data_IF_887316434074
#
_entry.id   IF_887316434074
#
_cell.length_a   1.000
_cell.length_b   1.000
_cell.length_c   1.000
_cell.angle_alpha   90.00
_cell.angle_beta   90.00
_cell.angle_gamma   90.00
#
_symmetry.space_group_name_H-M   'P 1'
#
loop_
_entity.id
_entity.type
_entity.pdbx_description
1 polymer ?
#
# COMPACT_ATOMS: atom_id res chain seq x y z
N UNK A 1 -53.43 47.30 -43.07
CA UNK A 1 -51.86 46.34 -43.08
C UNK A 1 -51.50 46.26 -42.05
N UNK A 2 -50.97 46.33 -41.25
CA UNK A 2 -50.30 46.33 -40.26
C UNK A 2 -49.45 44.94 -39.79
N UNK A 3 -48.14 45.08 -40.41
CA UNK A 3 -47.39 43.60 -39.84
C UNK A 3 -46.94 43.81 -38.35
N UNK A 4 -47.46 42.44 -37.77
CA UNK A 4 -47.03 42.27 -36.56
C UNK A 4 -45.48 42.06 -36.09
N UNK A 5 -45.06 43.15 -35.35
CA UNK A 5 -43.83 42.66 -34.80
C UNK A 5 -43.26 41.29 -34.00
N UNK A 6 -42.20 41.00 -34.71
CA UNK A 6 -41.69 39.47 -33.90
C UNK A 6 -41.01 39.87 -32.58
N UNK A 7 -41.35 39.37 -31.24
CA UNK A 7 -40.20 39.30 -30.29
C UNK A 7 -39.31 38.45 -30.38
N UNK A 8 -38.06 38.46 -30.68
CA UNK A 8 -37.00 37.78 -30.15
C UNK A 8 -36.46 37.67 -28.59
N UNK A 9 -37.27 36.89 -27.93
CA UNK A 9 -36.15 37.06 -26.70
C UNK A 9 -34.95 35.70 -26.74
N UNK A 10 -34.21 35.91 -27.22
CA UNK A 10 -32.59 35.46 -26.89
C UNK A 10 -32.55 35.55 -25.52
N UNK A 11 -32.61 34.26 -24.85
CA UNK A 11 -31.89 33.62 -23.65
C UNK A 11 -30.22 33.79 -23.89
N UNK A 12 -29.65 35.15 -23.02
CA UNK A 12 -27.95 35.01 -23.35
C UNK A 12 -28.17 34.32 -21.69
N UNK A 13 -27.97 33.07 -21.63
CA UNK A 13 -27.36 32.54 -20.43
C UNK A 13 -25.55 32.98 -20.61
N UNK A 14 -24.68 33.93 -20.20
CA UNK A 14 -23.57 33.94 -20.46
C UNK A 14 -22.96 32.83 -19.84
N UNK A 15 -22.56 31.41 -20.63
CA UNK A 15 -21.42 30.78 -19.90
C UNK A 15 -20.48 30.95 -19.38
N UNK A 16 -20.86 30.70 -18.41
CA UNK A 16 -19.30 30.83 -17.26
C UNK A 16 -18.38 30.04 -17.64
N UNK A 17 -17.26 30.50 -18.69
CA UNK A 17 -16.03 29.61 -19.02
C UNK A 17 -15.48 29.72 -18.27
N UNK A 18 -14.85 28.65 -16.83
CA UNK A 18 -14.07 28.45 -16.13
C UNK A 18 -12.54 28.45 -16.82
N UNK A 19 -12.21 29.69 -17.49
CA UNK A 19 -10.87 30.18 -17.55
C UNK A 19 -9.53 29.97 -16.10
N UNK A 20 -9.23 28.95 -15.94
CA UNK A 20 -8.59 28.60 -14.86
C UNK A 20 -7.31 29.53 -14.83
N UNK A 21 -7.03 30.54 -14.73
CA UNK A 21 -5.46 31.56 -14.64
C UNK A 21 -4.99 30.44 -13.61
N UNK A 22 -4.31 30.19 -13.91
CA UNK A 22 -3.01 29.90 -12.94
C UNK A 22 -2.11 28.58 -13.36
N UNK A 23 -1.23 28.00 -13.02
CA UNK A 23 0.00 27.14 -13.28
C UNK A 23 -0.48 25.45 -14.28
N UNK A 24 -1.95 25.48 -14.45
CA UNK A 24 -2.31 24.53 -15.45
C UNK A 24 -3.35 24.49 -15.23
N UNK A 25 -4.43 23.71 -16.49
CA UNK A 25 -6.16 23.86 -16.98
C UNK A 25 -6.94 23.28 -16.53
N UNK A 26 -6.67 22.22 -15.29
CA UNK A 26 -7.12 21.56 -14.78
C UNK A 26 -7.75 21.75 -13.25
N UNK A 27 -8.99 21.27 -12.81
CA UNK A 27 -9.27 21.18 -11.73
C UNK A 27 -10.13 20.34 -10.90
N UNK A 28 -10.58 20.41 -9.65
CA UNK A 28 -11.41 19.20 -9.50
C UNK A 28 -12.75 19.57 -8.81
N UNK A 29 -14.27 18.89 -9.17
CA UNK A 29 -15.17 19.66 -8.59
C UNK A 29 -15.36 18.30 -7.66
N UNK A 30 -16.90 18.75 -7.39
CA UNK A 30 -17.75 17.84 -6.75
C UNK A 30 -19.28 18.25 -7.00
N UNK A 31 -20.11 17.46 -6.95
CA UNK A 31 -21.52 17.21 -7.17
C UNK A 31 -22.49 17.28 -5.95
N UNK A 32 -23.52 17.96 -5.41
CA UNK A 32 -24.09 17.84 -4.74
C UNK A 32 -25.73 17.20 -4.72
N UNK A 33 -26.19 16.90 -3.86
CA UNK A 33 -27.97 16.03 -4.17
C UNK A 33 -28.37 17.37 -3.76
N UNK A 34 -28.23 18.43 -3.48
CA UNK A 34 -29.48 19.66 -2.89
C UNK A 34 -28.26 20.79 -2.97
N UNK A 35 -28.72 21.55 -3.47
CA UNK A 35 -28.65 23.26 -3.19
C UNK A 35 -27.86 23.49 -2.02
N UNK A 36 -26.87 24.38 -1.76
CA UNK A 36 -26.32 25.01 -0.58
C UNK A 36 -27.70 26.10 -0.38
N UNK A 37 -28.19 25.93 0.93
CA UNK A 37 -29.03 27.23 0.91
C UNK A 37 -28.73 28.30 2.26
N UNK A 38 -28.34 26.87 3.16
CA UNK A 38 -27.34 27.60 4.49
C UNK A 38 -26.40 26.04 4.89
N UNK A 39 -25.28 26.92 5.08
CA UNK A 39 -24.49 25.89 5.56
C UNK A 39 -24.00 24.13 4.28
N UNK A 40 -22.54 24.42 4.09
CA UNK A 40 -21.98 23.42 3.08
C UNK A 40 -22.18 22.01 3.56
N UNK A 41 -23.08 21.18 3.55
CA UNK A 41 -22.71 19.33 4.12
C UNK A 41 -22.41 18.82 2.78
N UNK A 42 -21.47 18.53 3.41
CA UNK A 42 -20.28 17.47 2.88
C UNK A 42 -20.93 16.17 2.37
N UNK A 43 -22.13 15.76 3.15
CA UNK A 43 -22.53 14.31 3.38
C UNK A 43 -24.12 14.44 1.72
N UNK A 44 -24.30 15.75 1.40
CA UNK A 44 -24.86 16.19 -0.07
C UNK A 44 -23.83 15.78 -1.20
N UNK A 45 -22.46 15.68 -1.02
CA UNK A 45 -21.51 15.26 -2.18
C UNK A 45 -21.97 13.80 -2.54
N UNK A 46 -22.31 13.49 -3.90
CA UNK A 46 -22.44 12.36 -4.52
C UNK A 46 -21.49 11.80 -5.46
N UNK A 47 -20.86 13.18 -6.00
CA UNK A 47 -19.89 12.65 -6.90
C UNK A 47 -18.58 13.38 -7.09
N UNK A 48 -17.22 13.17 -6.96
CA UNK A 48 -16.21 14.02 -7.53
C UNK A 48 -15.59 13.82 -8.55
N UNK A 49 -14.79 14.60 -9.25
CA UNK A 49 -14.88 14.47 -10.33
C UNK A 49 -13.07 15.59 -10.77
N UNK A 50 -12.46 14.75 -11.37
CA UNK A 50 -11.59 15.81 -12.11
C UNK A 50 -12.04 16.67 -13.62
N UNK A 51 -11.38 17.39 -13.59
CA UNK A 51 -11.95 17.82 -15.02
C UNK A 51 -11.07 19.19 -15.68
N UNK A 52 -11.18 19.53 -17.01
CA UNK A 52 -10.90 20.62 -17.65
C UNK A 52 -12.32 21.54 -18.56
N UNK A 53 -11.90 22.51 -18.44
CA UNK A 53 -13.00 23.54 -19.58
C UNK A 53 -14.26 23.10 -18.62
N UNK A 54 -15.46 22.80 -19.52
CA UNK A 54 -16.86 22.76 -18.57
C UNK A 54 -17.12 21.52 -18.48
N UNK A 55 -16.32 20.14 -17.92
CA UNK A 55 -16.85 18.97 -17.52
C UNK A 55 -17.67 18.47 -16.95
N UNK A 56 -17.87 19.40 -15.72
CA UNK A 56 -18.36 19.31 -14.85
C UNK A 56 -20.14 19.62 -15.30
N UNK A 57 -20.19 20.53 -16.68
CA UNK A 57 -21.59 21.45 -17.14
C UNK A 57 -22.00 19.67 -17.85
N UNK A 58 -20.84 19.14 -18.67
CA UNK A 58 -20.73 17.88 -19.48
C UNK A 58 -21.63 17.16 -18.77
N UNK A 59 -21.50 16.13 -17.76
CA UNK A 59 -22.26 15.56 -16.79
C UNK A 59 -23.94 15.83 -17.28
N UNK A 60 -24.21 17.14 -16.50
CA UNK A 60 -25.66 17.27 -16.80
C UNK A 60 -26.14 16.78 -18.07
N UNK A 61 -25.73 17.81 -19.19
CA UNK A 61 -25.88 17.61 -20.69
C UNK A 61 -25.90 15.72 -21.09
N UNK A 62 -24.86 15.32 -21.20
CA UNK A 62 -24.96 14.11 -21.18
C UNK A 62 -25.80 13.28 -20.29
N UNK A 63 -26.95 13.74 -19.45
CA UNK A 63 -27.61 12.70 -18.47
C UNK A 63 -29.17 13.09 -19.15
N UNK A 64 -29.19 14.62 -19.91
CA UNK A 64 -29.98 14.94 -20.40
C UNK A 64 -29.98 14.36 -22.06
N UNK A 65 -29.22 13.93 -22.33
CA UNK A 65 -29.28 13.60 -23.71
C UNK A 65 -29.54 12.19 -23.98
N UNK A 66 -29.11 11.57 -22.88
CA UNK A 66 -29.47 10.02 -22.64
C UNK A 66 -30.87 9.86 -22.08
N UNK A 67 -31.55 10.46 -21.56
CA UNK A 67 -33.09 10.89 -21.06
C UNK A 67 -33.72 10.60 -22.55
N UNK A 68 -33.37 12.00 -23.56
CA UNK A 68 -34.26 11.76 -24.55
C UNK A 68 -34.53 10.36 -25.70
N UNK A 69 -32.74 9.97 -25.57
CA UNK A 69 -32.66 8.69 -26.11
C UNK A 69 -33.30 7.56 -26.02
N UNK A 70 -33.67 7.44 -24.32
CA UNK A 70 -34.37 6.60 -23.38
C UNK A 70 -35.89 6.57 -24.19
N UNK A 71 -36.56 7.87 -24.47
CA UNK A 71 -37.53 7.81 -25.08
C UNK A 71 -37.59 7.17 -26.42
N UNK A 72 -36.79 6.60 -27.04
CA UNK A 72 -36.94 5.99 -28.59
C UNK A 72 -35.77 4.71 -28.38
N UNK A 73 -35.04 4.26 -27.21
CA UNK A 73 -34.34 3.18 -27.26
C UNK A 73 -34.42 3.02 -25.72
N UNK A 74 -35.04 1.92 -25.34
CA UNK A 74 -35.26 1.42 -23.91
C UNK A 74 -33.90 0.77 -23.72
N UNK A 75 -33.15 0.46 -24.38
CA UNK A 75 -31.83 -0.55 -24.00
C UNK A 75 -30.69 0.48 -23.69
N UNK A 76 -30.82 1.71 -23.55
CA UNK A 76 -29.70 2.38 -22.65
C UNK A 76 -29.63 2.27 -21.38
N UNK A 77 -28.62 1.97 -21.02
CA UNK A 77 -28.27 1.76 -19.51
C UNK A 77 -27.91 3.09 -18.75
N UNK A 78 -28.53 3.80 -17.56
CA UNK A 78 -27.95 4.75 -16.89
C UNK A 78 -27.01 4.07 -15.92
N UNK A 79 -26.01 4.82 -15.23
CA UNK A 79 -25.42 4.61 -14.89
C UNK A 79 -25.99 5.73 -13.66
N UNK A 80 -25.58 5.31 -11.96
CA UNK A 80 -25.96 5.61 -10.81
C UNK A 80 -26.45 7.05 -10.55
N UNK A 81 -24.73 7.99 -11.19
CA UNK A 81 -24.48 9.02 -11.20
C UNK A 81 -25.33 9.69 -11.96
N UNK A 82 -25.78 9.14 -13.21
CA UNK A 82 -26.75 9.63 -14.11
C UNK A 82 -28.30 9.50 -13.80
N UNK A 83 -28.03 8.88 -13.24
CA UNK A 83 -29.59 8.43 -12.26
C UNK A 83 -29.75 9.57 -11.36
N UNK A 84 -28.57 9.66 -10.29
CA UNK A 84 -28.77 10.89 -9.34
C UNK A 84 -29.41 11.78 -10.07
N UNK A 85 -28.20 12.56 -10.93
CA UNK A 85 -28.74 13.65 -11.60
C UNK A 85 -30.17 13.69 -12.78
N UNK A 86 -30.88 12.51 -12.96
CA UNK A 86 -32.11 12.38 -13.18
C UNK A 86 -32.96 13.05 -12.08
N UNK A 87 -32.78 12.23 -10.91
CA UNK A 87 -33.49 12.73 -9.88
C UNK A 87 -33.52 14.00 -9.48
N UNK A 88 -32.79 14.98 -9.73
CA UNK A 88 -32.45 16.33 -9.72
C UNK A 88 -33.42 16.74 -10.44
N UNK A 89 -32.99 16.91 -11.72
CA UNK A 89 -33.72 17.12 -13.08
C UNK A 89 -35.51 16.91 -12.67
N UNK A 90 -35.78 15.59 -12.24
CA UNK A 90 -37.28 15.93 -11.94
C UNK A 90 -37.67 16.08 -10.70
N UNK A 91 -36.96 16.48 -9.11
CA UNK A 91 -37.27 17.23 -8.02
C UNK A 91 -37.58 19.18 -8.63
N UNK A 92 -37.15 19.74 -9.57
CA UNK A 92 -37.02 21.18 -9.87
C UNK A 92 -37.16 21.62 -10.95
N UNK A 93 -37.72 20.25 -11.84
CA UNK A 93 -38.25 20.21 -13.25
C UNK A 93 -37.12 20.91 -14.01
N UNK A 94 -37.30 21.01 -15.20
CA UNK A 94 -36.37 20.70 -17.08
C UNK A 94 -35.43 22.45 -16.65
N UNK A 95 -35.62 22.95 -15.33
CA UNK A 95 -34.98 24.14 -15.77
C UNK A 95 -34.18 24.50 -14.65
N UNK A 96 -33.64 23.55 -13.92
CA UNK A 96 -32.39 22.66 -12.53
C UNK A 96 -31.38 24.25 -13.06
N UNK A 97 -30.97 25.23 -12.34
CA UNK A 97 -29.95 25.46 -11.59
C UNK A 97 -28.89 24.81 -11.17
N UNK A 98 -28.16 24.36 -12.50
CA UNK A 98 -27.09 23.47 -12.12
C UNK A 98 -25.66 23.89 -11.51
N UNK A 99 -25.98 24.93 -11.82
CA UNK A 99 -24.30 25.75 -11.14
C UNK A 99 -24.34 25.48 -9.63
N UNK A 100 -25.52 25.42 -8.84
CA UNK A 100 -25.80 25.47 -7.26
C UNK A 100 -25.97 24.10 -6.93
N UNK A 101 -25.50 22.99 -7.80
CA UNK A 101 -25.23 21.49 -7.91
C UNK A 101 -23.63 21.24 -7.66
N UNK A 102 -22.57 22.43 -8.69
CA UNK A 102 -21.32 22.06 -8.50
C UNK A 102 -20.92 22.55 -8.39
N UNK A 103 -19.47 22.21 -7.05
CA UNK A 103 -18.63 22.72 -6.59
C UNK A 103 -17.23 22.63 -7.16
N UNK A 104 -16.39 23.81 -7.50
CA UNK A 104 -14.95 23.80 -7.55
C UNK A 104 -14.26 23.29 -6.56
N UNK A 105 -13.60 22.58 -5.85
CA UNK A 105 -12.95 21.63 -5.15
C UNK A 105 -11.09 22.96 -4.95
N UNK A 106 -10.86 22.46 -6.28
CA UNK A 106 -9.28 23.04 -6.04
C UNK A 106 -9.26 23.58 -7.69
N UNK A 107 -8.53 24.56 -8.30
CA UNK A 107 -8.65 24.60 -9.34
C UNK A 107 -6.82 25.65 -10.26
N UNK A 108 -6.80 25.44 -11.04
CA UNK A 108 -5.34 25.78 -11.12
C UNK A 108 -4.47 24.80 -11.32
N UNK A 109 -4.47 23.86 -11.52
CA UNK A 109 -4.08 22.29 -11.74
C UNK A 109 -3.28 21.86 -12.86
N UNK A 110 -2.03 21.25 -12.38
CA UNK A 110 -2.00 20.32 -13.46
C UNK A 110 -2.76 19.38 -13.64
N UNK A 111 -2.10 18.17 -14.82
CA UNK A 111 -2.80 16.89 -14.45
C UNK A 111 -2.76 15.79 -13.23
N UNK A 112 -1.63 16.02 -13.07
CA UNK A 112 -1.13 15.12 -11.77
C UNK A 112 -1.61 15.45 -10.37
N UNK A 113 -1.55 17.27 -10.36
CA UNK A 113 -2.20 17.85 -9.05
C UNK A 113 -3.70 17.56 -8.83
N UNK A 114 -4.34 17.62 -10.25
CA UNK A 114 -5.65 17.41 -10.10
C UNK A 114 -6.03 15.64 -9.83
N UNK A 115 -5.46 14.94 -10.60
CA UNK A 115 -5.35 13.33 -10.24
C UNK A 115 -5.33 13.13 -8.83
N UNK A 116 -4.37 13.57 -7.71
CA UNK A 116 -3.90 13.37 -6.61
C UNK A 116 -5.06 14.17 -5.72
N UNK A 117 -5.57 15.67 -6.02
CA UNK A 117 -6.30 15.92 -5.30
C UNK A 117 -7.74 15.27 -5.27
N UNK A 118 -7.92 15.10 -6.81
CA UNK A 118 -9.55 14.29 -6.81
C UNK A 118 -9.36 12.97 -5.91
N UNK A 119 -8.42 12.08 -5.89
CA UNK A 119 -8.03 10.41 -4.98
C UNK A 119 -8.54 11.29 -3.82
N UNK A 120 -7.33 12.38 -3.21
CA UNK A 120 -7.84 12.55 -1.72
C UNK A 120 -9.44 13.10 -1.39
N UNK A 121 -9.93 13.63 -2.12
CA UNK A 121 -11.51 14.33 -1.97
C UNK A 121 -12.59 12.81 -1.83
N UNK A 122 -11.85 11.77 -3.21
CA UNK A 122 -12.68 10.93 -2.57
C UNK A 122 -12.85 9.92 -1.26
N UNK A 123 -11.24 9.60 -1.32
CA UNK A 123 -11.03 9.07 0.27
C UNK A 123 -11.46 9.65 1.06
N UNK A 124 -11.05 11.19 1.55
CA UNK A 124 -11.51 11.58 2.84
C UNK A 124 -13.75 11.68 3.06
N UNK A 125 -13.73 11.89 1.70
CA UNK A 125 -15.80 11.96 1.85
C UNK A 125 -16.39 10.69 2.18
N UNK A 126 -15.33 9.17 1.93
CA UNK A 126 -16.02 8.06 1.85
C UNK A 126 -15.37 7.72 3.13
N UNK A 127 -14.25 8.02 3.95
CA UNK A 127 -14.16 7.99 4.93
C UNK A 127 -15.30 8.51 6.20
N UNK A 128 -15.65 9.68 5.68
CA UNK A 128 -16.53 10.48 5.95
C UNK A 128 -18.12 10.01 6.17
N UNK A 129 -18.48 8.81 5.50
CA UNK A 129 -19.38 7.96 5.54
C UNK A 129 -20.29 8.36 4.06
N UNK A 130 -20.05 9.19 2.94
CA UNK A 130 -20.67 9.90 2.02
C UNK A 130 -20.64 8.45 1.40
N UNK A 131 -21.33 8.42 0.28
CA UNK A 131 -21.86 7.26 -0.87
C UNK A 131 -21.95 8.07 -2.16
N UNK A 132 -20.73 7.75 -2.69
CA UNK A 132 -20.34 8.67 -4.18
C UNK A 132 -20.28 7.32 -4.82
N UNK A 133 -20.49 7.81 -6.33
CA UNK A 133 -21.37 6.97 -7.46
C UNK A 133 -19.71 7.15 -8.53
N UNK A 134 -19.06 7.48 -7.89
CA UNK A 134 -17.42 7.22 -8.69
C UNK A 134 -17.54 5.55 -8.84
N UNK A 135 -17.36 5.26 -10.03
CA UNK A 135 -17.05 3.37 -10.18
C UNK A 135 -15.40 3.25 -10.13
N UNK A 136 -14.57 3.95 -9.95
CA UNK A 136 -13.29 3.81 -10.00
C UNK A 136 -12.64 5.01 -9.08
N UNK A 137 -12.40 4.34 -7.83
CA UNK A 137 -11.79 4.93 -7.10
C UNK A 137 -10.58 5.78 -7.28
N UNK A 138 -10.30 6.87 -7.00
CA UNK A 138 -9.38 8.14 -8.32
C UNK A 138 -7.68 7.20 -8.38
N UNK A 139 -7.29 7.34 -9.40
CA UNK A 139 -6.03 6.35 -9.87
C UNK A 139 -5.11 6.77 -9.24
N UNK A 140 -5.05 7.07 -7.69
CA UNK A 140 -3.96 7.56 -6.91
C UNK A 140 -4.39 7.47 -5.72
N UNK A 141 -5.39 6.50 -5.36
CA UNK A 141 -5.58 6.43 -3.79
C UNK A 141 -5.05 6.14 -2.61
N UNK A 142 -3.82 5.20 -3.30
CA UNK A 142 -2.49 4.28 -2.96
C UNK A 142 -1.75 5.48 -2.11
N UNK A 143 -1.69 6.58 -2.90
CA UNK A 143 -0.81 7.99 -2.40
C UNK A 143 -1.07 8.97 -0.91
N UNK A 144 -2.46 8.97 -1.10
CA UNK A 144 -3.30 9.75 -0.16
C UNK A 144 -3.52 9.33 1.27
N UNK A 145 -3.72 9.89 2.07
CA UNK A 145 -3.72 9.53 3.49
C UNK A 145 -3.05 8.21 4.03
N UNK A 146 -2.12 8.22 3.78
CA UNK A 146 -1.27 7.07 4.43
C UNK A 146 -0.44 7.38 5.93
N UNK A 147 -0.61 6.42 6.46
CA UNK A 147 0.55 6.30 8.10
C UNK A 147 1.53 6.99 7.88
N UNK A 148 2.21 8.24 8.62
CA UNK A 148 3.45 8.58 8.37
C UNK A 148 4.35 7.91 8.66
N UNK A 149 4.33 6.78 9.42
CA UNK A 149 5.38 5.96 9.35
C UNK A 149 5.62 5.37 8.23
N UNK A 150 4.60 4.74 7.40
CA UNK A 150 4.63 4.60 6.17
C UNK A 150 5.13 5.32 4.94
N UNK A 151 4.90 6.63 5.09
CA UNK A 151 5.36 7.38 4.00
C UNK A 151 7.00 7.89 4.54
N UNK A 152 7.40 7.59 5.78
CA UNK A 152 8.82 7.49 5.79
C UNK A 152 9.67 6.48 5.26
N UNK A 153 8.89 4.96 5.37
CA UNK A 153 9.36 3.45 4.49
C UNK A 153 9.22 3.87 3.11
N UNK A 154 8.58 4.62 2.58
CA UNK A 154 8.51 4.85 1.44
C UNK A 154 9.49 5.64 0.97
N UNK A 155 9.42 6.74 0.68
CA UNK A 155 9.77 7.90 0.37
C UNK A 155 10.72 8.54 0.99
N UNK A 156 11.75 8.07 2.48
CA UNK A 156 11.97 8.95 3.41
C UNK A 156 13.35 7.63 3.38
N UNK A 157 13.03 6.21 2.59
CA UNK A 157 14.27 5.39 3.00
C UNK A 157 15.63 5.60 2.96
N UNK A 158 15.79 5.34 3.81
CA UNK A 158 17.81 5.83 3.62
C UNK A 158 18.66 4.56 3.64
N UNK A 159 19.31 4.98 2.52
CA UNK A 159 20.28 3.46 2.19
C UNK A 159 20.93 2.80 3.39
N UNK A 160 21.17 1.50 3.62
CA UNK A 160 21.60 1.01 4.51
C UNK A 160 22.44 -0.10 3.99
N UNK A 161 24.20 0.36 4.35
CA UNK A 161 24.96 -0.76 3.92
C UNK A 161 25.14 -2.25 4.56
N UNK A 162 24.56 -2.95 3.91
CA UNK A 162 24.62 -4.35 4.53
C UNK A 162 25.88 -4.76 3.97
N UNK A 163 26.54 -5.81 5.25
CA UNK A 163 27.85 -6.58 5.49
C UNK A 163 27.18 -8.18 4.73
N UNK A 164 28.19 -9.05 4.50
CA UNK A 164 27.74 -10.41 4.29
C UNK A 164 29.09 -10.73 5.05
N UNK A 165 28.37 -11.14 6.26
CA UNK A 165 29.54 -12.21 7.02
C UNK A 165 29.43 -13.75 7.13
N UNK A 166 30.47 -14.24 6.71
CA UNK A 166 31.45 -15.57 6.95
C UNK A 166 31.16 -16.25 8.00
N UNK A 167 30.93 -17.62 8.18
CA UNK A 167 31.16 -18.50 9.27
C UNK A 167 31.97 -18.03 10.19
N UNK A 168 32.80 -17.38 9.80
CA UNK A 168 33.99 -17.39 10.68
C UNK A 168 33.97 -16.12 11.36
N UNK A 169 33.35 -15.30 10.77
CA UNK A 169 32.91 -13.84 10.89
C UNK A 169 31.62 -13.57 11.81
N UNK A 170 30.91 -14.71 11.77
CA UNK A 170 29.87 -14.71 12.80
C UNK A 170 30.46 -15.24 14.06
N UNK A 171 30.86 -15.91 14.47
CA UNK A 171 31.82 -16.06 15.68
C UNK A 171 32.28 -14.99 16.44
N UNK A 172 32.95 -14.20 15.68
CA UNK A 172 33.32 -12.78 16.53
C UNK A 172 32.20 -12.05 17.48
N UNK A 173 31.40 -12.69 16.91
CA UNK A 173 29.34 -11.79 17.71
C UNK A 173 29.22 -13.21 18.77
N UNK A 174 29.51 -14.37 19.23
CA UNK A 174 29.48 -15.07 19.75
C UNK A 174 29.84 -14.58 21.20
N UNK A 175 29.31 -15.65 22.14
CA UNK A 175 29.82 -14.81 23.59
C UNK A 175 31.08 -14.84 23.67
N UNK A 176 32.07 -13.84 24.45
CA UNK A 176 33.24 -13.48 24.39
C UNK A 176 33.84 -13.39 23.19
N UNK A 177 33.43 -13.40 21.99
CA UNK A 177 34.19 -13.05 21.30
C UNK A 177 34.45 -11.34 20.82
N UNK A 178 35.89 -10.86 19.29
CA UNK A 178 35.82 -9.41 19.82
C UNK A 178 34.50 -8.60 19.28
N UNK A 179 33.48 -9.34 18.92
CA UNK A 179 32.07 -8.27 18.83
C UNK A 179 31.14 -8.60 19.47
N UNK A 180 31.02 -9.16 20.86
CA UNK A 180 29.99 -10.16 21.53
C UNK A 180 29.41 -8.79 22.12
N UNK A 181 29.83 -7.50 22.14
CA UNK A 181 29.06 -6.63 22.69
C UNK A 181 27.66 -5.80 21.62
N UNK A 182 27.96 -6.26 19.93
CA UNK A 182 27.58 -5.84 19.28
C UNK A 182 25.99 -6.82 18.90
N UNK A 183 25.14 -6.04 17.86
CA UNK A 183 23.65 -6.33 17.97
C UNK A 183 23.82 -6.94 16.43
N UNK A 184 23.29 -8.28 16.19
CA UNK A 184 23.03 -8.93 15.01
C UNK A 184 21.75 -8.88 14.41
N UNK A 185 21.76 -8.27 13.16
CA UNK A 185 20.26 -8.76 12.38
C UNK A 185 20.57 -9.35 11.27
N UNK A 186 19.30 -10.44 11.15
CA UNK A 186 19.58 -11.60 10.14
C UNK A 186 18.22 -10.68 8.89
N UNK A 187 18.63 -10.35 7.64
CA UNK A 187 18.16 -9.86 7.05
C UNK A 187 17.54 -11.21 6.23
N UNK A 188 16.23 -11.17 5.94
CA UNK A 188 15.69 -12.17 5.02
C UNK A 188 14.78 -11.32 4.08
N UNK A 189 14.49 -12.16 2.62
CA UNK A 189 13.69 -11.80 1.78
C UNK A 189 12.31 -12.06 1.19
N UNK A 190 11.35 -11.15 1.30
CA UNK A 190 9.92 -11.40 1.36
C UNK A 190 9.63 -12.36 0.09
N UNK A 191 9.28 -13.05 -0.72
CA UNK A 191 9.16 -13.70 -2.29
C UNK A 191 6.82 -13.07 -1.77
N UNK A 192 6.85 -12.98 -2.81
CA UNK A 192 5.50 -12.53 -3.17
C UNK A 192 4.91 -13.81 -4.12
N UNK A 193 6.12 -14.63 -4.67
CA UNK A 193 5.54 -15.92 -4.67
C UNK A 193 5.76 -17.15 -3.73
N UNK A 194 4.55 -17.36 -3.55
CA UNK A 194 4.73 -18.90 -2.59
C UNK A 194 3.16 -19.55 -2.32
N UNK A 195 2.85 -20.56 -2.07
CA UNK A 195 1.53 -20.77 -1.45
C UNK A 195 1.66 -20.70 -0.12
N UNK A 196 0.24 -20.86 0.70
CA UNK A 196 0.26 -21.08 2.05
C UNK A 196 0.74 -22.42 2.37
N UNK A 197 1.57 -22.77 3.70
CA UNK A 197 1.67 -24.30 3.93
C UNK A 197 0.40 -24.47 5.22
N UNK A 198 0.10 -25.50 5.27
CA UNK A 198 -0.55 -26.08 6.67
C UNK A 198 0.25 -25.72 7.96
N UNK A 199 0.24 -26.14 9.38
CA UNK A 199 0.94 -26.01 10.55
C UNK A 199 1.90 -26.90 10.28
N UNK A 200 3.31 -26.97 10.98
CA UNK A 200 4.32 -27.15 11.08
C UNK A 200 3.77 -29.35 11.82
N UNK A 201 4.81 -30.36 11.08
CA UNK A 201 4.53 -30.92 12.21
C UNK A 201 5.54 -30.89 13.06
N UNK A 202 6.01 -30.49 14.03
CA UNK A 202 6.80 -30.70 15.27
C UNK A 202 6.86 -31.95 16.23
N UNK A 203 8.14 -32.01 16.10
CA UNK A 203 8.77 -33.80 16.61
C UNK A 203 9.22 -33.13 18.40
N UNK A 204 8.89 -33.91 18.97
CA UNK A 204 9.79 -34.14 20.46
C UNK A 204 10.97 -34.07 20.57
N UNK A 205 11.48 -34.75 19.00
CA UNK A 205 12.89 -34.84 19.22
C UNK A 205 13.63 -33.85 18.86
N UNK A 206 15.19 -33.55 19.59
CA UNK A 206 16.01 -32.47 19.28
C UNK A 206 17.14 -33.22 18.25
N UNK A 207 17.68 -32.22 17.72
CA UNK A 207 18.98 -32.55 16.58
C UNK A 207 19.71 -31.96 17.64
N UNK A 208 21.40 -32.78 17.06
CA UNK A 208 22.40 -32.53 17.49
C UNK A 208 23.04 -31.11 18.11
N UNK A 209 22.35 -30.14 17.39
CA UNK A 209 22.75 -29.00 17.82
C UNK A 209 22.04 -27.99 18.95
N UNK A 210 20.51 -29.25 19.23
CA UNK A 210 20.04 -28.86 20.07
C UNK A 210 18.47 -28.01 19.67
N UNK A 211 17.86 -27.71 18.29
CA UNK A 211 16.87 -27.65 18.05
C UNK A 211 15.49 -28.66 17.74
N UNK A 212 14.58 -27.90 17.99
CA UNK A 212 13.30 -29.08 17.85
C UNK A 212 13.12 -29.55 16.31
N UNK A 213 12.92 -30.55 15.80
CA UNK A 213 12.93 -30.99 14.80
C UNK A 213 11.44 -31.00 14.11
N UNK A 214 11.38 -30.48 12.88
CA UNK A 214 10.00 -30.14 12.52
C UNK A 214 10.23 -30.22 11.05
N UNK A 215 8.49 -30.49 10.20
CA UNK A 215 8.72 -30.90 8.81
C UNK A 215 7.76 -29.44 8.41
N UNK A 216 8.17 -29.35 7.01
CA UNK A 216 7.35 -28.13 6.60
C UNK A 216 5.64 -28.97 6.58
N UNK A 217 4.86 -27.84 6.92
CA UNK A 217 3.51 -28.39 6.38
C UNK A 217 3.12 -28.68 4.59
N UNK A 218 2.23 -29.26 4.79
CA UNK A 218 1.48 -29.33 3.33
C UNK A 218 1.74 -28.00 2.61
N UNK A 219 1.51 -28.02 1.24
CA UNK A 219 1.48 -26.16 0.22
C UNK A 219 0.19 -26.58 -0.21
N UNK A 220 -0.55 -25.65 0.53
CA UNK A 220 -1.93 -25.19 0.73
C UNK A 220 -2.49 -24.83 -1.10
N UNK A 221 -3.36 -25.35 -1.54
CA UNK A 221 -4.17 -24.67 -2.89
C UNK A 221 -4.31 -22.61 -2.66
N UNK A 222 -4.35 -22.28 -1.73
CA UNK A 222 -4.86 -20.92 -1.68
C UNK A 222 -3.36 -20.05 -1.95
N UNK A 223 -3.69 -19.49 -3.46
CA UNK A 223 -2.95 -18.18 -3.42
C UNK A 223 -2.43 -16.56 -2.04
N UNK A 224 -1.22 -16.94 -1.46
CA UNK A 224 -0.96 -16.05 -0.78
C UNK A 224 -1.06 -14.54 -1.63
N UNK A 225 -1.75 -13.63 -0.35
CA UNK A 225 -1.45 -12.11 -1.25
C UNK A 225 0.03 -11.76 -1.54
N UNK A 226 0.13 -11.64 -2.49
CA UNK A 226 1.89 -10.35 -2.54
C UNK A 226 1.27 -9.12 -1.60
N UNK A 227 2.43 -8.68 -1.24
CA UNK A 227 2.38 -7.27 -0.36
C UNK A 227 2.47 -6.50 -1.39
N UNK A 228 0.96 -5.58 -1.01
CA UNK A 228 0.42 -4.59 -1.45
C UNK A 228 1.30 -3.00 -0.26
N UNK A 229 1.73 -1.92 -1.03
CA UNK A 229 1.98 -0.82 0.19
C UNK A 229 0.77 -0.31 1.02
N UNK A 230 -0.48 -0.63 0.16
CA UNK A 230 -1.92 0.20 0.78
C UNK A 230 -2.40 -0.76 1.44
N UNK A 231 -1.83 -2.41 1.43
CA UNK A 231 -2.60 -2.78 2.31
C UNK A 231 -1.71 -3.74 2.89
N UNK A 232 -0.37 -3.82 3.74
CA UNK A 232 0.92 -4.54 4.06
C UNK A 232 0.13 -5.42 5.09
N UNK A 233 1.16 -6.30 4.75
CA UNK A 233 0.93 -7.77 5.30
C UNK A 233 0.40 -7.22 7.04
N UNK A 234 -0.39 -8.17 7.62
CA UNK A 234 -0.26 -8.22 9.12
C UNK A 234 0.76 -8.86 9.91
N UNK A 235 1.25 -8.25 11.06
CA UNK A 235 1.94 -8.95 11.59
C UNK A 235 2.34 -10.32 11.23
N UNK A 236 0.77 -11.24 11.78
CA UNK A 236 0.53 -12.60 11.50
C UNK A 236 1.21 -13.39 9.81
N UNK A 237 0.60 -12.55 9.01
CA UNK A 237 1.44 -12.86 7.97
C UNK A 237 2.76 -12.35 7.84
N UNK A 238 3.52 -11.75 8.01
CA UNK A 238 4.85 -11.41 8.07
C UNK A 238 5.52 -12.10 8.57
N UNK A 239 5.22 -12.91 9.83
CA UNK A 239 5.48 -13.91 10.49
C UNK A 239 5.65 -15.32 9.71
N UNK A 240 4.48 -15.66 9.59
CA UNK A 240 4.21 -16.72 8.44
C UNK A 240 5.57 -16.89 7.33
N UNK A 241 5.48 -15.46 6.55
CA UNK A 241 6.37 -15.23 5.72
C UNK A 241 8.16 -15.62 6.00
N UNK A 242 8.46 -15.14 7.22
CA UNK A 242 9.73 -14.84 7.51
C UNK A 242 9.93 -15.54 8.26
N UNK A 243 9.36 -16.68 8.95
CA UNK A 243 9.37 -18.32 9.16
C UNK A 243 10.09 -18.93 8.59
N UNK A 244 9.55 -19.19 7.25
CA UNK A 244 10.31 -20.22 5.72
C UNK A 244 11.97 -20.09 6.01
N UNK A 245 12.18 -21.19 6.15
CA UNK A 245 12.95 -21.90 6.60
C UNK A 245 14.52 -21.90 6.00
N UNK A 246 15.30 -20.64 6.34
CA UNK A 246 16.24 -20.22 5.73
C UNK A 246 17.44 -20.90 6.07
N UNK A 247 18.27 -21.24 5.10
CA UNK A 247 19.47 -22.17 4.65
C UNK A 247 20.37 -21.46 5.25
N UNK A 248 20.71 -22.46 6.65
CA UNK A 248 22.10 -22.40 7.90
C UNK A 248 22.66 -23.77 7.98
N UNK A 249 23.94 -23.49 7.69
CA UNK A 249 25.10 -24.40 8.64
C UNK A 249 24.07 -24.78 9.69
N UNK A 250 24.33 -26.04 10.56
CA UNK A 250 23.88 -26.41 11.86
C UNK A 250 24.54 -25.50 12.90
N UNK A 251 26.38 -25.80 12.53
CA UNK A 251 26.93 -24.37 12.89
C UNK A 251 26.63 -22.79 13.15
N UNK A 252 26.20 -22.18 12.40
CA UNK A 252 25.68 -20.96 12.20
C UNK A 252 24.62 -20.68 13.03
N UNK A 253 23.91 -21.84 12.70
CA UNK A 253 22.39 -21.83 13.66
C UNK A 253 22.58 -22.04 15.05
N UNK A 254 23.81 -22.22 15.85
CA UNK A 254 23.89 -22.91 16.85
C UNK A 254 24.72 -21.41 17.39
N UNK A 255 25.34 -20.47 16.76
CA UNK A 255 26.34 -19.64 17.03
C UNK A 255 24.85 -18.73 17.02
N UNK A 256 24.05 -18.62 16.38
CA UNK A 256 22.54 -17.14 16.36
C UNK A 256 21.85 -17.36 17.34
N UNK A 257 21.55 -19.00 17.66
CA UNK A 257 20.75 -19.09 18.85
C UNK A 257 21.48 -18.67 20.24
N UNK A 258 23.02 -18.87 20.46
CA UNK A 258 23.73 -18.04 21.53
C UNK A 258 23.61 -16.58 21.47
N UNK A 259 23.62 -15.83 19.90
CA UNK A 259 23.49 -14.46 20.28
C UNK A 259 21.87 -14.05 20.42
N UNK A 260 21.20 -14.95 19.96
CA UNK A 260 19.55 -14.36 20.57
C UNK A 260 19.35 -14.83 21.94
N UNK A 261 19.93 -15.71 22.47
CA UNK A 261 20.15 -16.03 23.78
C UNK A 261 20.05 -15.06 24.88
N UNK A 262 21.39 -14.14 24.42
CA UNK A 262 21.36 -13.13 24.89
C UNK A 262 20.57 -11.62 24.95
N UNK A 263 19.43 -11.83 23.54
CA UNK A 263 18.90 -10.93 23.38
C UNK A 263 19.14 -9.63 22.42
N UNK A 264 20.45 -10.38 21.79
CA UNK A 264 21.36 -9.32 20.79
C UNK A 264 21.18 -9.47 19.12
N UNK A 265 19.72 -10.37 18.94
CA UNK A 265 19.44 -11.08 17.25
C UNK A 265 18.00 -10.46 17.03
N UNK A 266 18.13 -10.04 16.12
CA UNK A 266 17.07 -9.49 15.24
C UNK A 266 16.96 -10.07 14.08
N UNK A 267 15.23 -10.36 13.59
CA UNK A 267 15.15 -10.74 12.07
C UNK A 267 14.48 -9.88 11.61
N UNK A 268 15.10 -9.27 9.93
CA UNK A 268 14.36 -8.28 9.33
C UNK A 268 13.62 -8.86 8.43
N UNK A 269 12.60 -8.61 7.55
CA UNK A 269 11.62 -8.92 5.92
C UNK A 269 12.23 -8.07 5.39
N UNK A 270 13.08 -7.99 4.50
CA UNK A 270 13.07 -7.19 3.74
C UNK A 270 12.10 -7.35 2.10
N UNK A 271 11.44 -6.24 1.63
CA UNK A 271 10.45 -6.53 0.91
C UNK A 271 10.67 -5.74 -0.54
N UNK A 272 10.83 -6.01 -1.83
CA UNK A 272 11.07 -5.41 -2.98
C UNK A 272 10.02 -4.59 -2.92
N UNK A 273 9.87 -2.99 -3.29
CA UNK A 273 9.31 -2.58 -3.50
C UNK A 273 9.09 -2.12 -5.06
N UNK A 274 7.59 -2.45 -5.18
CA UNK A 274 7.21 -2.49 -6.88
C UNK A 274 7.36 -0.74 -7.35
N UNK A 275 7.13 0.23 -7.02
CA UNK A 275 7.51 1.36 -7.12
C UNK A 275 8.53 2.15 -7.65
N UNK A 276 9.55 2.18 -6.37
CA UNK A 276 11.26 2.35 -6.04
C UNK A 276 12.06 1.54 -6.62
N UNK A 277 12.13 0.20 -6.80
CA UNK A 277 12.67 -0.95 -7.29
C UNK A 277 13.62 -1.44 -6.22
N UNK A 278 13.70 -0.99 -5.03
CA UNK A 278 14.33 -1.08 -4.14
C UNK A 278 14.05 -1.95 -2.68
N UNK A 279 14.64 -2.62 -2.42
CA UNK A 279 14.47 -3.76 -1.18
C UNK A 279 14.86 -3.06 -0.12
N UNK A 280 13.44 -2.85 0.56
CA UNK A 280 13.48 -2.15 1.76
C UNK A 280 12.80 -3.08 2.96
N UNK A 281 13.61 -2.66 4.06
CA UNK A 281 13.24 -3.55 5.56
C UNK A 281 11.96 -3.23 5.69
N UNK A 282 10.92 -4.11 5.81
CA UNK A 282 9.08 -3.59 6.41
C UNK A 282 8.98 -4.31 7.76
N UNK A 283 9.70 -4.98 8.08
CA UNK A 283 9.07 -6.02 9.34
C UNK A 283 10.53 -6.31 10.36
N UNK A 284 10.38 -5.72 11.34
CA UNK A 284 11.74 -6.60 12.36
C UNK A 284 10.80 -6.90 13.42
N UNK A 285 11.59 -8.15 13.87
CA UNK A 285 11.14 -8.86 14.81
C UNK A 285 12.43 -9.21 15.92
N UNK A 286 12.60 -9.17 17.05
CA UNK A 286 13.81 -9.69 18.04
C UNK A 286 13.35 -11.42 17.85
N UNK A 287 14.36 -12.15 17.84
CA UNK A 287 14.50 -13.35 17.78
C UNK A 287 14.51 -13.80 19.45
N UNK A 288 13.53 -14.65 19.73
CA UNK A 288 12.99 -14.72 21.20
C UNK A 288 12.40 -16.38 21.09
N UNK A 289 13.08 -17.13 22.36
CA UNK A 289 12.21 -18.36 21.93
C UNK A 289 11.35 -19.20 22.81
N UNK A 290 11.09 -17.83 23.78
CA UNK A 290 10.20 -18.06 25.17
C UNK A 290 8.69 -18.64 24.80
N UNK A 291 8.37 -18.50 23.08
CA UNK A 291 6.90 -18.62 22.78
C UNK A 291 6.89 -19.99 22.00
N UNK A 292 8.16 -19.57 21.65
CA UNK A 292 8.22 -20.22 20.14
C UNK A 292 9.51 -21.35 20.48
N UNK A 293 10.01 -22.42 19.78
CA UNK A 293 11.14 -23.04 19.94
C UNK A 293 12.33 -22.92 18.54
N UNK A 294 13.58 -22.54 18.51
CA UNK A 294 13.71 -23.04 17.06
C UNK A 294 13.61 -24.36 16.48
N UNK A 295 13.28 -24.36 15.59
CA UNK A 295 13.05 -25.45 14.72
C UNK A 295 13.76 -25.90 13.40
N UNK A 296 14.24 -27.23 13.78
CA UNK A 296 15.15 -28.08 12.37
C UNK A 296 14.52 -28.11 11.45
N UNK A 297 14.46 -28.07 9.98
CA UNK A 297 13.53 -28.74 9.25
C UNK A 297 14.97 -29.49 8.26
N UNK A 298 14.80 -31.11 8.64
CA UNK A 298 15.90 -31.53 7.59
C UNK A 298 15.10 -31.78 6.27
N UNK A 299 16.57 -31.29 5.38
CA UNK A 299 16.23 -31.59 3.81
C UNK A 299 17.01 -32.40 3.40
N UNK A 300 16.38 -33.96 2.92
CA UNK A 300 17.12 -34.92 2.66
C UNK A 300 18.35 -35.35 2.99
N UNK A 301 19.33 -36.11 2.33
CA UNK A 301 20.64 -36.74 3.31
C UNK A 301 21.77 -35.48 2.80
N UNK A 302 21.32 -34.20 2.99
CA UNK A 302 22.33 -32.85 3.18
C UNK A 302 22.55 -32.77 4.10
N UNK A 303 23.83 -32.60 4.26
CA UNK A 303 24.23 -31.36 6.04
C UNK A 303 23.67 -29.94 5.63
N UNK A 304 22.94 -29.84 4.65
CA UNK A 304 21.78 -28.37 4.99
C UNK A 304 20.56 -28.32 4.91
N UNK A 305 20.60 -28.51 6.14
CA UNK A 305 18.80 -28.37 6.44
C UNK A 305 18.53 -26.84 6.60
N UNK A 306 17.65 -26.65 6.95
CA UNK A 306 16.61 -25.12 7.14
C UNK A 306 16.48 -24.89 8.16
N UNK A 307 17.00 -23.92 9.05
CA UNK A 307 16.40 -22.67 10.30
C UNK A 307 15.23 -22.15 10.44
N UNK A 308 14.20 -22.70 11.57
CA UNK A 308 13.33 -21.31 11.19
C UNK A 308 13.31 -20.71 12.72
N UNK A 309 13.30 -19.66 12.68
CA UNK A 309 13.80 -18.25 13.94
C UNK A 309 12.50 -18.22 14.53
N UNK A 310 12.66 -18.39 15.90
CA UNK A 310 11.56 -17.85 17.18
C UNK A 310 11.42 -16.88 16.89
N UNK A 311 10.20 -15.86 16.35
CA UNK A 311 10.18 -14.49 16.42
C UNK A 311 9.43 -13.80 17.52
N UNK A 312 9.94 -13.35 18.03
CA UNK A 312 9.15 -12.78 19.82
C UNK A 312 8.77 -11.40 18.84
N UNK A 313 8.88 -10.20 20.09
CA UNK A 313 7.92 -8.98 19.81
C UNK A 313 8.66 -8.28 18.38
N UNK A 314 7.10 -7.83 17.83
CA UNK A 314 7.17 -7.06 16.75
C UNK A 314 7.19 -5.46 16.61
N UNK A 315 8.85 -5.22 16.21
CA UNK A 315 8.93 -3.38 16.32
C UNK A 315 7.95 -2.90 14.97
N UNK A 316 7.15 -2.23 15.15
CA UNK A 316 5.64 -1.12 15.01
C UNK A 316 6.73 0.14 14.66
N UNK A 317 7.40 0.95 15.75
CA UNK A 317 7.83 2.14 16.19
C UNK A 317 8.83 2.36 14.87
N UNK A 318 8.96 4.13 14.96
CA UNK A 318 9.56 4.87 14.11
C UNK A 318 11.14 4.70 14.48
N UNK A 319 11.54 4.21 15.74
CA UNK A 319 12.82 4.19 16.68
C UNK A 319 13.76 3.33 16.00
N UNK A 320 12.88 2.03 15.66
CA UNK A 320 14.04 0.66 15.00
C UNK A 320 15.13 1.69 13.77
N UNK A 321 16.00 1.00 14.26
CA UNK A 321 17.21 1.79 13.15
C UNK A 321 16.87 0.96 11.92
N UNK A 322 16.37 -0.45 11.39
CA UNK A 322 16.02 -0.68 9.91
C UNK A 322 14.65 -0.94 9.33
N UNK A 323 13.81 -0.95 10.06
CA UNK A 323 12.44 -0.22 9.54
C UNK A 323 12.58 1.13 8.32
N UNK A 324 12.41 1.04 7.41
CA UNK A 324 12.26 1.60 6.24
C UNK A 324 13.52 1.61 5.67
N UNK A 325 14.90 1.24 5.78
CA UNK A 325 15.84 1.06 5.30
C UNK A 325 15.94 0.32 3.98
N UNK A 326 16.57 1.45 2.96
CA UNK A 326 16.87 0.67 1.65
C UNK A 326 18.63 -0.42 1.48
N UNK A 327 18.27 -1.33 1.53
CA UNK A 327 19.53 -2.21 1.67
C UNK A 327 20.24 -2.12 0.14
N UNK A 328 21.61 -1.41 0.52
CA UNK A 328 22.33 -1.61 -0.79
C UNK A 328 23.55 -2.66 -0.75
N UNK A 329 24.47 -2.99 -1.28
CA UNK A 329 25.40 -3.66 -1.12
C UNK A 329 26.61 -3.20 -2.47
N UNK A 330 27.50 -2.89 -1.49
CA UNK A 330 29.04 -2.01 -2.08
C UNK A 330 28.71 -0.60 -2.43
N UNK A 331 29.64 -0.01 -2.90
CA UNK A 331 29.83 1.70 -3.50
C UNK A 331 29.20 1.48 -4.58
N UNK A 332 28.81 0.51 -5.74
CA UNK A 332 27.95 0.85 -6.87
C UNK A 332 26.57 0.76 -6.55
N UNK A 333 25.86 1.88 -6.20
CA UNK A 333 24.54 1.96 -6.27
C UNK A 333 23.41 1.43 -6.77
N UNK A 334 23.73 -0.28 -7.59
CA UNK A 334 22.43 -0.89 -8.20
C UNK A 334 22.50 -2.58 -8.01
N UNK A 335 23.25 -2.79 -7.23
CA UNK A 335 23.00 -4.00 -6.59
C UNK A 335 21.91 -4.28 -5.94
N UNK A 336 20.34 -4.08 -6.11
CA UNK A 336 19.52 -4.60 -5.33
C UNK A 336 19.66 -5.99 -4.90
N UNK A 337 18.87 -6.48 -3.33
CA UNK A 337 18.78 -7.71 -2.84
C UNK A 337 18.03 -8.57 -3.98
N UNK A 338 18.41 -8.67 -5.13
CA UNK A 338 17.31 -9.31 -5.94
C UNK A 338 17.68 -10.66 -6.33
N UNK A 339 19.06 -11.02 -6.08
CA UNK A 339 19.21 -12.85 -6.80
C UNK A 339 20.13 -13.28 -6.49
N UNK A 340 20.13 -14.16 -4.86
CA UNK A 340 20.82 -14.69 -4.56
C UNK A 340 19.57 -15.71 -4.53
N UNK A 341 19.64 -16.90 -4.14
CA UNK A 341 18.68 -18.10 -4.47
C UNK A 341 18.72 -18.41 -2.58
N UNK A 342 19.44 -18.03 -1.93
CA UNK A 342 19.41 -18.58 -1.03
C UNK A 342 20.71 -17.63 0.18
N UNK A 343 20.61 -17.25 1.15
CA UNK A 343 21.48 -16.91 2.10
C UNK A 343 20.67 -15.42 2.75
N UNK A 344 20.87 -16.02 3.81
CA UNK A 344 21.00 -15.15 5.55
C UNK A 344 22.20 -14.29 4.90
N UNK A 345 21.65 -12.97 4.86
CA UNK A 345 22.63 -11.39 5.36
C UNK A 345 22.74 -10.94 6.91
N UNK A 346 23.80 -10.83 7.66
CA UNK A 346 24.03 -10.10 8.61
C UNK A 346 24.73 -9.00 8.93
N UNK A 347 23.87 -8.63 9.25
CA UNK A 347 23.97 -6.64 9.32
C UNK A 347 24.28 -6.38 11.16
N UNK A 348 25.51 -5.88 11.46
CA UNK A 348 25.98 -5.60 12.86
C UNK A 348 25.83 -3.98 12.98
N UNK A 349 25.47 -3.48 14.42
CA UNK A 349 25.45 -2.26 14.58
C UNK A 349 26.40 -2.07 15.63
N UNK A 350 26.65 -0.82 16.03
CA UNK A 350 27.43 -0.24 17.23
C UNK A 350 26.05 0.61 17.35
N UNK A 351 25.56 0.18 19.14
CA UNK A 351 24.39 1.17 19.61
C UNK A 351 25.24 3.09 20.15
#
# INVERSE_FOLDING_TARGET
MAKGMKRQGGDQSQDIEVSVGGKGDYYVYALSRRPVEEGFDLRNIFYVGKGRGNRWKAHFKETLSDLRRMQDDPDVVMTRKKETIRDLYAADGDDLDIERYAYLVEWGLSEDEALRTEALVIKMMRTYGNDLTNLVSGHHEAEVLMPAGEVRRFYAAEKEHVERLSAAELEDFAPGGPRADECVCVVVKGSDDDKSFSEDEILDEVDDSGFRIAYVGDKGEEPRRGWDPRWPWSDDEARERARHYWTVSPSNAAILKEIGDEGRLQLALAIKDPRAKETVIRYVWDVDDTEEPWLWYPYGDRDAGQVGFPLGRSYNESEDPWLGKALVQGEKDWSIFVNRQSGICYVSFQD
#
